data_IF_572141892541
#
_entry.id   IF_572141892541
#
_cell.length_a   1.000
_cell.length_b   1.000
_cell.length_c   1.000
_cell.angle_alpha   90.00
_cell.angle_beta   90.00
_cell.angle_gamma   90.00
#
_symmetry.space_group_name_H-M   'P 1'
#
loop_
_entity.id
_entity.type
_entity.pdbx_description
1 polymer ?
#
# COMPACT_ATOMS: atom_id res chain seq x y z
N UNK A 1 -52.81 -1.38 -3.05
CA UNK A 1 -51.60 -1.39 -2.45
C UNK A 1 -51.19 -1.31 -0.96
N UNK A 2 -51.84 -2.80 -0.37
CA UNK A 2 -52.16 -2.81 0.96
C UNK A 2 -51.91 -4.50 0.57
N UNK A 3 -51.12 -5.06 -0.20
CA UNK A 3 -51.08 -6.40 0.66
C UNK A 3 -49.19 -7.07 0.65
N UNK A 4 -48.30 -6.20 0.37
CA UNK A 4 -47.08 -6.54 0.75
C UNK A 4 -46.73 -6.49 2.24
N UNK A 5 -47.04 -5.36 3.37
CA UNK A 5 -46.24 -5.19 4.16
C UNK A 5 -47.27 -5.95 5.34
N UNK A 6 -48.04 -6.95 4.86
CA UNK A 6 -48.34 -8.14 5.97
C UNK A 6 -47.69 -9.11 6.07
N UNK A 7 -46.80 -9.64 4.94
CA UNK A 7 -45.66 -10.39 4.69
C UNK A 7 -44.41 -10.40 5.28
N UNK A 8 -43.93 -9.31 5.76
CA UNK A 8 -42.84 -8.99 6.44
C UNK A 8 -42.93 -9.30 8.05
N UNK A 9 -44.27 -8.93 8.68
CA UNK A 9 -44.68 -9.24 10.36
C UNK A 9 -44.39 -10.46 10.67
N UNK A 10 -45.04 -11.50 9.98
CA UNK A 10 -45.10 -12.94 10.22
C UNK A 10 -43.90 -13.70 10.64
N UNK A 11 -42.62 -13.43 10.38
CA UNK A 11 -41.73 -14.14 11.50
C UNK A 11 -40.38 -13.19 12.34
N UNK A 12 -40.85 -12.69 13.54
CA UNK A 12 -40.47 -12.60 14.57
C UNK A 12 -40.41 -13.95 15.26
N UNK A 13 -39.05 -14.77 15.58
CA UNK A 13 -38.96 -15.49 16.27
C UNK A 13 -39.52 -15.25 18.01
N UNK A 14 -40.04 -16.45 18.41
CA UNK A 14 -40.35 -16.60 20.01
C UNK A 14 -39.21 -16.70 20.74
N UNK A 15 -39.29 -15.50 21.93
CA UNK A 15 -38.41 -15.75 22.46
C UNK A 15 -38.27 -16.53 23.76
N UNK A 16 -37.30 -17.81 23.37
CA UNK A 16 -37.29 -18.52 24.61
C UNK A 16 -35.90 -18.65 24.94
N UNK A 17 -35.45 -19.13 26.20
CA UNK A 17 -34.14 -19.30 26.81
C UNK A 17 -33.03 -18.25 27.36
N UNK A 18 -33.12 -17.57 27.87
CA UNK A 18 -31.86 -16.35 28.55
C UNK A 18 -30.64 -16.68 28.03
N UNK A 19 -30.27 -16.41 26.69
CA UNK A 19 -29.19 -16.38 25.89
C UNK A 19 -28.84 -14.95 25.74
N UNK A 20 -27.89 -14.28 26.27
CA UNK A 20 -27.23 -13.17 25.75
C UNK A 20 -27.28 -12.65 24.47
N UNK A 21 -27.95 -11.53 23.95
CA UNK A 21 -28.17 -11.33 22.23
C UNK A 21 -26.65 -11.36 22.02
N UNK A 22 -27.21 -12.16 20.96
CA UNK A 22 -25.69 -12.24 19.60
C UNK A 22 -25.74 -10.51 19.63
N UNK A 23 -24.74 -10.75 19.64
CA UNK A 23 -23.56 -9.05 19.63
C UNK A 23 -23.84 -9.49 17.93
N UNK A 24 -24.41 -8.35 17.18
CA UNK A 24 -24.56 -8.13 15.62
C UNK A 24 -23.95 -6.76 15.03
N UNK A 25 -22.50 -7.07 15.77
CA UNK A 25 -21.39 -6.24 15.22
C UNK A 25 -20.50 -7.82 15.12
N UNK A 26 -20.83 -8.17 14.02
CA UNK A 26 -20.04 -8.70 13.16
C UNK A 26 -18.39 -8.33 13.46
N UNK A 27 -17.76 -8.73 14.68
CA UNK A 27 -16.85 -8.62 14.73
C UNK A 27 -16.09 -9.63 14.43
N UNK A 28 -16.04 -9.99 12.94
CA UNK A 28 -15.23 -11.14 12.50
C UNK A 28 -15.01 -10.00 10.46
N UNK A 29 -13.47 -9.87 10.89
CA UNK A 29 -13.22 -10.26 9.00
C UNK A 29 -11.89 -8.50 9.88
N UNK A 30 -12.44 -7.49 9.95
CA UNK A 30 -11.52 -6.29 10.01
C UNK A 30 -10.76 -6.56 10.55
N UNK A 31 -10.51 -7.42 11.94
CA UNK A 31 -9.39 -6.85 12.68
C UNK A 31 -8.25 -7.95 12.58
N UNK A 32 -8.58 -8.98 11.63
CA UNK A 32 -7.48 -9.82 11.59
C UNK A 32 -6.25 -8.92 10.51
N UNK A 33 -6.70 -8.60 9.59
CA UNK A 33 -5.56 -7.82 8.55
C UNK A 33 -4.02 -7.22 9.32
N UNK A 34 -3.87 -7.17 10.52
CA UNK A 34 -3.22 -6.22 11.41
C UNK A 34 -2.86 -7.31 12.55
N UNK A 35 -3.73 -7.98 13.33
CA UNK A 35 -3.01 -9.11 14.54
C UNK A 35 -1.98 -10.30 13.96
N UNK A 36 -1.93 -10.44 12.65
CA UNK A 36 -1.19 -11.68 12.37
C UNK A 36 0.16 -11.34 11.92
N UNK A 37 0.51 -10.07 11.95
CA UNK A 37 2.01 -9.68 11.68
C UNK A 37 2.93 -9.52 12.70
N UNK A 38 3.75 -10.23 12.40
CA UNK A 38 5.11 -9.64 13.13
C UNK A 38 5.53 -8.34 13.84
N UNK A 39 6.49 -7.95 14.41
CA UNK A 39 6.83 -6.88 14.64
C UNK A 39 7.59 -6.10 13.53
N UNK A 40 8.54 -6.79 12.81
CA UNK A 40 9.62 -6.89 11.85
C UNK A 40 8.85 -6.94 10.60
N UNK A 41 7.58 -7.23 10.19
CA UNK A 41 6.74 -7.14 9.31
C UNK A 41 6.26 -5.59 9.11
N UNK A 42 5.67 -5.44 10.34
CA UNK A 42 5.44 -3.94 10.63
C UNK A 42 6.02 -2.73 10.08
N UNK A 43 7.65 -2.94 10.51
CA UNK A 43 8.79 -2.08 10.72
C UNK A 43 9.22 -1.84 8.99
N UNK A 44 8.77 -3.33 8.34
CA UNK A 44 9.06 -3.30 7.02
C UNK A 44 8.16 -2.57 6.25
N UNK A 45 6.68 -2.74 6.66
CA UNK A 45 5.86 -1.55 5.92
C UNK A 45 5.98 -0.43 6.46
N UNK A 46 6.20 0.17 7.21
CA UNK A 46 6.82 1.49 7.57
C UNK A 46 7.72 1.74 6.69
N UNK A 47 8.74 1.62 6.83
CA UNK A 47 9.66 1.29 5.66
C UNK A 47 9.29 1.72 4.33
N UNK A 48 8.71 0.73 3.42
CA UNK A 48 8.15 0.79 2.53
C UNK A 48 7.22 1.71 1.98
N UNK A 49 6.30 2.12 3.10
CA UNK A 49 5.44 3.35 3.10
C UNK A 49 6.37 4.79 3.27
N UNK A 50 7.31 4.94 3.81
CA UNK A 50 8.30 6.18 3.72
C UNK A 50 8.95 6.37 2.16
N UNK A 51 8.98 5.29 1.43
CA UNK A 51 9.41 5.10 0.08
C UNK A 51 8.45 5.30 -0.77
N UNK A 52 7.15 4.87 -0.86
CA UNK A 52 6.49 5.44 -1.10
C UNK A 52 6.14 6.54 -1.70
N UNK A 53 5.32 7.42 -0.46
CA UNK A 53 5.90 9.04 0.04
C UNK A 53 6.74 9.55 -0.50
N UNK A 54 8.18 8.88 -0.57
CA UNK A 54 8.89 9.80 -1.22
C UNK A 54 8.99 9.87 -2.60
N UNK A 55 8.99 8.76 -3.50
CA UNK A 55 8.02 8.55 -4.83
C UNK A 55 7.18 9.09 -5.12
N UNK A 56 6.17 9.32 -4.70
CA UNK A 56 4.90 10.31 -4.72
C UNK A 56 4.90 11.47 -4.61
N UNK A 57 5.92 11.95 -4.13
CA UNK A 57 6.18 13.94 -4.21
C UNK A 57 7.29 13.59 -5.14
N UNK A 58 8.47 12.83 -5.63
CA UNK A 58 8.94 13.50 -6.92
C UNK A 58 8.34 13.01 -7.88
N UNK A 59 7.37 11.97 -8.29
CA UNK A 59 6.33 12.09 -9.29
C UNK A 59 5.60 13.39 -9.34
N UNK A 60 4.75 13.88 -8.01
CA UNK A 60 4.11 14.84 -8.56
C UNK A 60 4.71 16.05 -8.44
N UNK A 61 6.24 16.59 -8.47
CA UNK A 61 6.77 17.62 -8.40
C UNK A 61 7.65 17.80 -9.53
N UNK A 62 8.07 16.28 -10.89
CA UNK A 62 7.82 16.06 -11.79
C UNK A 62 7.17 16.27 -12.61
N UNK A 63 6.11 15.90 -12.82
CA UNK A 63 4.71 15.68 -13.51
C UNK A 63 4.11 16.92 -13.38
N UNK A 64 3.88 17.44 -12.28
CA UNK A 64 3.21 18.87 -11.98
C UNK A 64 1.94 18.73 -11.64
N UNK A 65 1.72 17.66 -10.84
CA UNK A 65 0.73 17.16 -9.88
C UNK A 65 0.38 16.39 -10.20
N UNK A 66 0.62 15.08 -10.36
CA UNK A 66 0.01 13.60 -10.82
C UNK A 66 0.97 12.81 -9.69
N UNK A 67 0.02 12.13 -9.18
CA UNK A 67 0.68 11.03 -8.52
C UNK A 67 0.87 9.57 -8.64
N UNK A 68 1.92 9.50 -8.11
CA UNK A 68 2.50 7.63 -8.74
C UNK A 68 2.15 7.06 -7.46
N UNK A 69 1.11 6.93 -6.41
CA UNK A 69 0.32 5.45 -5.56
C UNK A 69 -0.46 6.25 -5.70
N UNK A 70 -1.63 7.67 -5.87
CA UNK A 70 -2.28 8.04 -5.17
C UNK A 70 -3.37 8.14 -6.56
N UNK A 71 -4.16 6.99 -6.91
CA UNK A 71 -4.79 6.50 -7.79
C UNK A 71 -6.16 7.50 -7.64
N UNK A 72 -7.03 7.69 -6.81
CA UNK A 72 -8.27 8.70 -6.57
C UNK A 72 -8.09 9.74 -7.41
N UNK A 73 -6.69 10.28 -6.51
CA UNK A 73 -6.63 11.62 -7.06
C UNK A 73 -6.35 11.81 -8.74
N UNK A 74 -5.38 11.14 -9.51
CA UNK A 74 -5.20 10.62 -10.85
C UNK A 74 -6.40 10.34 -11.73
N UNK A 75 -7.79 9.88 -11.02
CA UNK A 75 -8.66 9.56 -12.01
C UNK A 75 -9.63 10.83 -11.85
N UNK A 76 -9.28 11.64 -10.80
CA UNK A 76 -9.97 12.68 -10.87
C UNK A 76 -9.60 13.91 -11.54
N UNK A 77 -8.19 13.98 -11.72
CA UNK A 77 -7.39 14.80 -12.43
C UNK A 77 -7.89 14.35 -14.20
N UNK A 78 -8.09 12.55 -14.25
CA UNK A 78 -8.37 12.32 -15.63
C UNK A 78 -9.39 12.96 -16.43
N UNK A 79 -10.51 12.50 -15.19
CA UNK A 79 -11.91 12.89 -16.06
C UNK A 79 -12.42 14.50 -16.13
N UNK A 80 -12.01 15.34 -15.17
CA UNK A 80 -11.76 16.14 -15.11
C UNK A 80 -10.76 17.07 -16.56
N UNK A 81 -10.00 16.15 -16.83
CA UNK A 81 -9.20 16.63 -18.42
C UNK A 81 -9.89 16.29 -19.39
N UNK A 82 -10.53 14.98 -19.27
CA UNK A 82 -11.66 14.84 -20.68
C UNK A 82 -12.67 15.86 -20.48
N UNK A 83 -13.00 16.54 -19.29
CA UNK A 83 -14.20 17.03 -19.77
C UNK A 83 -13.67 18.33 -20.00
N UNK A 84 -12.51 18.97 -20.06
CA UNK A 84 -12.11 19.97 -20.62
C UNK A 84 -10.90 19.88 -21.62
N UNK A 85 -11.27 19.17 -22.35
CA UNK A 85 -10.57 18.64 -24.14
C UNK A 85 -9.02 18.59 -23.80
N UNK A 86 -8.68 18.78 -22.27
CA UNK A 86 -7.04 18.41 -22.29
C UNK A 86 -6.61 16.92 -22.59
N UNK A 87 -6.32 16.84 -23.62
CA UNK A 87 -5.90 15.16 -24.22
C UNK A 87 -4.72 14.68 -23.06
N UNK A 88 -3.58 15.64 -23.53
CA UNK A 88 -2.71 15.53 -23.05
C UNK A 88 -2.32 15.35 -21.30
N UNK A 89 -3.37 16.32 -20.56
CA UNK A 89 -3.15 15.77 -19.30
C UNK A 89 -4.09 14.85 -19.01
N UNK A 90 -4.98 13.69 -19.60
CA UNK A 90 -5.72 12.80 -19.87
C UNK A 90 -4.86 11.41 -20.02
N UNK A 91 -4.12 11.94 -20.67
CA UNK A 91 -3.11 10.82 -21.03
C UNK A 91 -1.40 10.59 -20.51
N UNK A 92 -1.03 11.59 -19.95
CA UNK A 92 -0.31 11.50 -18.70
C UNK A 92 -0.68 10.76 -17.41
N UNK A 93 -2.03 11.66 -17.25
CA UNK A 93 -2.97 10.60 -15.59
C UNK A 93 -3.24 9.05 -16.06
N UNK A 94 -3.79 8.95 -17.17
CA UNK A 94 -4.23 7.45 -17.97
C UNK A 94 -3.16 6.62 -17.86
N UNK A 95 -2.05 6.82 -18.29
CA UNK A 95 -0.40 6.25 -18.49
C UNK A 95 -0.12 5.88 -17.23
N UNK A 96 0.01 7.04 -16.22
CA UNK A 96 0.32 7.06 -14.38
C UNK A 96 -0.26 5.53 -14.19
N UNK A 97 -1.59 5.82 -14.15
CA UNK A 97 -2.47 4.98 -13.15
C UNK A 97 -2.71 3.51 -14.19
N UNK A 98 -2.73 3.18 -15.78
CA UNK A 98 -2.22 2.01 -16.16
C UNK A 98 -1.04 1.25 -15.85
N UNK A 99 0.46 2.09 -15.75
CA UNK A 99 1.38 1.77 -15.40
C UNK A 99 1.33 0.90 -14.10
N UNK A 100 0.81 1.63 -13.33
CA UNK A 100 0.61 1.03 -11.63
C UNK A 100 -0.05 -0.13 -11.25
N UNK A 101 -1.32 -0.06 -12.14
CA UNK A 101 -2.08 -1.04 -11.88
C UNK A 101 -1.13 -2.71 -12.76
N UNK A 102 -0.50 -2.14 -13.71
CA UNK A 102 0.35 -3.38 -14.51
C UNK A 102 1.21 -3.73 -13.35
N UNK A 103 1.53 -3.13 -12.70
CA UNK A 103 2.58 -3.13 -11.32
C UNK A 103 2.04 -4.27 -10.54
N UNK A 104 0.57 -3.36 -10.02
CA UNK A 104 0.28 -4.28 -9.01
C UNK A 104 0.21 -6.02 -9.57
N UNK A 105 -0.35 -5.94 -11.02
CA UNK A 105 -0.87 -7.09 -11.78
C UNK A 105 0.38 -8.28 -11.23
N UNK A 106 1.45 -7.79 -11.87
CA UNK A 106 2.70 -8.31 -11.92
C UNK A 106 3.08 -8.69 -10.36
N UNK A 107 3.41 -7.88 -9.14
CA UNK A 107 3.29 -7.98 -8.49
C UNK A 107 2.14 -8.85 -7.79
N UNK A 108 1.31 -9.07 -7.58
CA UNK A 108 0.04 -10.31 -7.14
C UNK A 108 0.50 -11.52 -7.83
N UNK A 109 0.90 -11.78 -9.64
CA UNK A 109 1.53 -12.55 -10.48
C UNK A 109 2.70 -13.17 -9.55
N UNK A 110 3.57 -12.84 -9.09
CA UNK A 110 4.51 -13.02 -8.68
C UNK A 110 4.38 -13.60 -7.43
N UNK A 111 2.97 -13.06 -6.54
CA UNK A 111 2.69 -13.57 -5.06
C UNK A 111 2.10 -15.15 -5.31
N UNK A 112 1.36 -15.28 -6.48
CA UNK A 112 0.67 -16.28 -6.67
C UNK A 112 1.56 -17.11 -7.01
N UNK A 113 2.47 -17.42 -8.11
CA UNK A 113 3.47 -17.91 -8.32
C UNK A 113 4.51 -18.55 -7.57
N UNK A 114 4.87 -17.55 -6.47
CA UNK A 114 5.66 -17.73 -5.63
C UNK A 114 4.90 -18.69 -4.37
N UNK A 115 3.60 -18.29 -4.23
CA UNK A 115 2.67 -19.61 -3.21
C UNK A 115 2.86 -20.49 -3.49
N UNK A 116 3.10 -20.79 -4.99
CA UNK A 116 2.46 -22.53 -5.63
C UNK A 116 3.65 -22.97 -5.73
N UNK A 117 5.41 -22.58 -6.14
CA UNK A 117 6.18 -22.86 -6.00
C UNK A 117 6.96 -22.63 -4.92
N UNK A 118 6.95 -21.98 -3.94
CA UNK A 118 7.93 -21.53 -2.93
C UNK A 118 7.23 -21.00 -1.61
N UNK A 119 8.15 -21.69 -0.61
CA UNK A 119 8.08 -20.96 0.68
C UNK A 119 7.48 -19.58 1.03
N UNK A 120 6.43 -19.46 1.75
CA UNK A 120 5.79 -17.89 1.97
C UNK A 120 6.61 -16.81 2.08
N UNK A 121 7.79 -17.20 2.92
CA UNK A 121 9.09 -16.65 2.88
C UNK A 121 10.28 -15.90 2.11
N UNK A 122 10.04 -17.00 0.76
CA UNK A 122 11.05 -16.68 0.00
C UNK A 122 9.89 -16.11 -1.63
N UNK A 123 8.88 -16.20 -1.37
CA UNK A 123 7.66 -15.22 -2.50
C UNK A 123 8.09 -13.63 -2.27
N UNK A 124 8.22 -13.37 -0.78
CA UNK A 124 8.06 -12.13 -0.23
C UNK A 124 9.60 -11.12 -0.84
N UNK A 125 10.77 -12.43 -0.39
CA UNK A 125 12.15 -12.00 -0.82
C UNK A 125 11.85 -11.86 -2.36
N UNK A 126 11.20 -12.71 -3.12
CA UNK A 126 11.34 -12.62 -4.66
C UNK A 126 10.64 -11.21 -4.97
N UNK A 127 9.70 -10.58 -4.85
CA UNK A 127 8.86 -9.46 -4.57
C UNK A 127 9.77 -8.59 -4.28
N UNK A 128 10.30 -8.18 -3.46
CA UNK A 128 11.08 -7.19 -2.55
C UNK A 128 12.40 -7.09 -4.09
N UNK A 129 13.07 -8.42 -4.40
CA UNK A 129 14.25 -8.26 -5.42
C UNK A 129 13.31 -7.81 -6.75
N UNK A 130 12.20 -7.98 -7.34
CA UNK A 130 11.62 -7.48 -8.14
C UNK A 130 11.89 -6.26 -8.33
N UNK A 131 11.40 -5.20 -6.62
CA UNK A 131 11.39 -3.99 -6.91
C UNK A 131 12.47 -3.69 -6.98
N UNK A 132 13.66 -4.20 -6.53
CA UNK A 132 14.66 -3.77 -6.33
C UNK A 132 15.16 -3.44 -8.00
N UNK A 133 14.80 -4.73 -8.70
CA UNK A 133 15.37 -4.78 -10.19
C UNK A 133 14.55 -3.57 -11.09
N UNK A 134 13.25 -3.28 -10.76
CA UNK A 134 12.04 -1.84 -11.42
C UNK A 134 12.80 -0.87 -11.34
N UNK A 135 13.14 -0.64 -9.74
CA UNK A 135 13.83 0.97 -9.51
C UNK A 135 15.58 0.88 -10.16
N UNK A 136 15.86 0.01 -9.99
CA UNK A 136 17.47 0.03 -10.94
C UNK A 136 17.31 0.69 -12.09
N UNK A 137 16.39 -0.02 -12.67
CA UNK A 137 15.65 0.42 -14.36
C UNK A 137 15.12 2.20 -14.37
N UNK A 138 14.36 2.55 -13.13
CA UNK A 138 13.90 3.41 -13.49
C UNK A 138 15.58 4.61 -13.11
N UNK A 139 16.55 4.35 -12.16
CA UNK A 139 17.62 5.18 -12.33
C UNK A 139 18.48 5.18 -13.26
N UNK A 140 18.88 4.19 -14.10
CA UNK A 140 19.69 3.97 -15.13
C UNK A 140 18.66 5.03 -16.03
N UNK A 141 17.43 5.37 -16.29
CA UNK A 141 16.49 5.77 -17.18
C UNK A 141 16.62 7.38 -17.08
N UNK A 142 16.87 7.78 -15.31
CA UNK A 142 17.23 8.93 -15.10
C UNK A 142 18.69 8.97 -15.65
N UNK A 143 19.70 8.32 -15.36
CA UNK A 143 21.19 8.99 -15.66
C UNK A 143 21.20 8.74 -17.21
N UNK A 144 20.63 8.29 -18.18
CA UNK A 144 20.45 8.08 -19.52
C UNK A 144 19.81 9.41 -20.19
N UNK A 145 18.95 10.16 -19.31
CA UNK A 145 18.40 11.34 -19.70
C UNK A 145 17.06 11.23 -19.95
N UNK A 146 16.19 9.78 -19.88
CA UNK A 146 15.03 9.68 -20.32
C UNK A 146 14.12 9.32 -18.75
N UNK A 147 14.22 10.90 -18.20
CA UNK A 147 13.18 11.36 -16.45
C UNK A 147 12.14 10.96 -17.20
N UNK A 148 11.47 11.04 -17.60
CA UNK A 148 10.23 10.75 -17.99
C UNK A 148 9.37 9.79 -17.64
N UNK A 149 10.15 8.25 -18.88
CA UNK A 149 10.26 7.08 -18.58
C UNK A 149 10.80 6.51 -17.11
N UNK A 150 11.73 6.88 -16.78
CA UNK A 150 11.97 6.80 -15.44
C UNK A 150 10.70 6.89 -14.18
N UNK A 151 10.02 8.03 -14.63
CA UNK A 151 8.96 8.53 -13.02
C UNK A 151 7.87 7.16 -13.99
N UNK A 152 7.75 6.73 -15.37
CA UNK A 152 6.50 6.27 -15.34
C UNK A 152 7.30 4.47 -14.55
N UNK A 153 8.16 3.89 -14.82
CA UNK A 153 8.40 3.17 -14.10
C UNK A 153 8.96 3.07 -12.74
N UNK A 154 8.81 4.12 -11.88
CA UNK A 154 8.39 4.08 -10.77
C UNK A 154 6.89 3.95 -10.41
N UNK A 155 6.47 4.53 -11.06
CA UNK A 155 4.89 4.17 -10.68
C UNK A 155 4.39 2.32 -10.80
N UNK A 156 4.83 1.92 -11.91
CA UNK A 156 5.07 0.26 -11.71
C UNK A 156 5.55 0.03 -11.13
N UNK A 157 6.86 0.56 -10.49
CA UNK A 157 7.78 -0.07 -8.90
C UNK A 157 6.68 -0.25 -7.82
N UNK A 158 5.99 0.71 -7.41
CA UNK A 158 5.20 1.22 -6.74
C UNK A 158 3.83 0.59 -6.28
N UNK A 159 3.27 0.20 -7.85
CA UNK A 159 2.33 -0.42 -7.54
C UNK A 159 2.77 -2.46 -7.50
N UNK A 160 3.49 -2.45 -8.14
CA UNK A 160 4.66 -4.05 -7.32
C UNK A 160 4.61 -4.05 -5.78
N UNK A 161 5.17 -3.12 -5.50
CA UNK A 161 5.68 -2.82 -3.93
C UNK A 161 4.36 -3.21 -3.12
N UNK A 162 3.47 -2.83 -3.38
CA UNK A 162 1.78 -2.78 -2.78
C UNK A 162 1.84 -4.81 -2.97
N UNK A 163 2.18 -5.85 -3.55
CA UNK A 163 2.09 -6.84 -3.25
C UNK A 163 3.18 -7.60 -2.55
N UNK A 164 3.61 -6.88 -2.10
CA UNK A 164 4.77 -7.27 -0.67
C UNK A 164 4.21 -8.13 0.54
N UNK A 165 2.82 -7.60 0.99
CA UNK A 165 2.28 -7.28 2.65
C UNK A 165 0.72 -8.30 1.80
N UNK A 166 0.17 -8.74 0.77
CA UNK A 166 -0.50 -9.86 0.18
C UNK A 166 -0.76 -11.17 0.95
N UNK A 167 -1.94 -11.17 1.50
CA UNK A 167 -2.08 -12.34 2.12
C UNK A 167 -3.75 -12.48 1.55
N UNK A 168 -3.65 -14.09 1.43
CA UNK A 168 -5.11 -14.96 0.79
C UNK A 168 -5.58 -13.84 -0.81
N UNK A 169 -4.45 -13.61 -0.90
CA UNK A 169 -5.03 -12.58 -2.40
C UNK A 169 -6.06 -11.22 -2.24
N UNK A 170 -5.51 -11.05 -1.20
CA UNK A 170 -6.00 -9.08 -0.32
C UNK A 170 -4.85 -8.67 -0.06
N UNK A 171 -4.54 -7.44 -0.35
CA UNK A 171 -3.79 -6.58 0.46
C UNK A 171 -4.07 -6.40 1.99
N UNK A 172 -3.09 -7.00 2.59
CA UNK A 172 -3.35 -6.94 4.24
C UNK A 172 -2.81 -5.67 4.69
N UNK A 173 -1.96 -5.52 4.40
CA UNK A 173 -0.88 -3.39 5.01
C UNK A 173 -0.99 -2.84 3.48
N UNK A 174 -1.83 -2.03 3.54
CA UNK A 174 -2.06 -1.28 2.25
C UNK A 174 -0.41 0.33 2.55
N UNK A 175 0.35 0.11 1.91
CA UNK A 175 1.66 0.72 1.56
C UNK A 175 0.92 2.53 1.11
N UNK A 176 0.42 2.42 0.02
CA UNK A 176 -0.43 3.59 -0.47
C UNK A 176 -1.60 4.11 -0.62
N UNK A 177 -2.88 3.07 0.41
CA UNK A 177 -4.28 3.25 0.14
C UNK A 177 -4.43 4.37 2.00
N UNK A 178 -3.45 5.41 1.77
CA UNK A 178 -3.36 6.47 2.92
C UNK A 178 -4.91 6.97 3.35
N UNK A 179 -6.00 7.31 2.28
CA UNK A 179 -7.07 7.45 3.31
C UNK A 179 -7.82 6.43 3.87
N UNK A 180 -7.41 5.33 3.49
CA UNK A 180 -8.42 4.07 4.29
C UNK A 180 -7.69 4.03 5.94
N UNK A 181 -5.81 3.96 5.67
CA UNK A 181 -5.19 4.13 6.89
C UNK A 181 -6.10 4.80 7.70
N UNK A 182 -6.13 6.23 7.26
CA UNK A 182 -6.36 7.51 7.87
C UNK A 182 -7.93 7.15 8.67
N UNK A 183 -8.84 6.81 8.06
CA UNK A 183 -9.37 6.22 8.39
C UNK A 183 -9.90 5.35 9.66
N UNK A 184 -9.49 4.34 9.65
CA UNK A 184 -9.04 3.36 10.43
C UNK A 184 -8.39 3.55 12.01
N UNK A 185 -7.41 4.57 11.36
CA UNK A 185 -7.20 5.20 12.49
C UNK A 185 -7.88 5.69 13.55
N UNK A 186 -8.74 6.66 12.98
CA UNK A 186 -9.58 8.19 13.46
C UNK A 186 -10.46 6.78 14.33
N UNK A 187 -11.51 5.37 14.08
CA UNK A 187 -11.94 4.58 14.14
C UNK A 187 -11.69 4.15 15.41
N UNK A 188 -10.20 3.69 15.05
CA UNK A 188 -9.42 3.19 16.47
C UNK A 188 -9.27 3.68 17.74
N UNK A 189 -8.82 5.15 17.28
CA UNK A 189 -8.60 6.15 17.91
C UNK A 189 -9.80 6.37 19.33
N UNK A 190 -11.02 6.47 18.55
CA UNK A 190 -12.31 7.09 19.47
C UNK A 190 -12.45 5.40 20.24
N UNK A 191 -12.08 4.41 19.48
CA UNK A 191 -12.59 2.88 20.11
C UNK A 191 -11.65 2.65 21.32
N UNK A 192 -10.34 3.41 21.27
CA UNK A 192 -9.15 3.36 22.28
C UNK A 192 -10.07 4.42 23.81
N UNK A 193 -10.52 5.59 22.99
CA UNK A 193 -11.12 6.47 24.39
C UNK A 193 -12.36 5.51 25.14
N UNK A 194 -13.33 4.16 24.21
CA UNK A 194 -14.42 4.32 25.26
C UNK A 194 -14.01 2.43 25.62
N UNK A 195 -12.85 2.53 25.88
CA UNK A 195 -11.83 1.31 26.60
C UNK A 195 -11.98 0.25 25.89
N UNK A 196 -11.72 0.22 24.65
CA UNK A 196 -10.54 -0.65 23.85
C UNK A 196 -9.20 -0.64 23.28
N UNK A 197 -8.88 -1.13 22.76
CA UNK A 197 -7.42 -1.13 22.73
C UNK A 197 -6.31 0.05 22.25
N UNK A 198 -5.69 0.74 23.09
CA UNK A 198 -5.40 1.73 23.57
C UNK A 198 -3.85 1.69 22.50
N UNK A 199 -3.56 0.53 21.46
CA UNK A 199 -1.82 0.57 21.25
C UNK A 199 -2.74 0.91 19.39
N UNK A 200 -3.72 -0.49 19.12
CA UNK A 200 -4.25 -0.37 17.84
C UNK A 200 -4.21 0.61 16.60
N UNK A 201 -4.63 2.18 17.01
CA UNK A 201 -4.21 3.23 15.95
C UNK A 201 -3.13 3.48 15.97
N UNK A 202 -2.00 3.34 16.48
CA UNK A 202 -0.76 3.47 16.97
C UNK A 202 0.17 3.84 15.32
N UNK A 203 -0.25 1.95 14.91
CA UNK A 203 0.19 1.46 13.89
C UNK A 203 -0.18 2.09 12.63
N UNK A 204 -1.54 2.51 12.46
CA UNK A 204 -2.14 2.82 11.31
C UNK A 204 -1.19 4.64 11.11
N UNK A 205 -1.12 5.06 12.36
CA UNK A 205 -0.80 6.58 12.54
C UNK A 205 1.00 6.52 12.22
N UNK A 206 1.75 5.55 12.06
CA UNK A 206 3.00 5.34 12.09
C UNK A 206 3.45 4.69 11.02
N UNK A 207 2.54 4.53 10.26
CA UNK A 207 2.26 4.12 8.40
C UNK A 207 2.35 5.39 7.68
N UNK A 208 1.07 6.64 8.45
CA UNK A 208 0.97 7.84 8.04
C UNK A 208 2.03 8.64 7.89
N UNK A 209 2.47 8.92 9.24
CA UNK A 209 3.63 9.40 9.47
C UNK A 209 4.96 8.76 8.68
N UNK A 210 5.09 8.04 8.21
CA UNK A 210 6.22 7.18 7.65
C UNK A 210 6.33 7.81 6.33
N UNK A 211 5.06 7.71 5.69
CA UNK A 211 4.31 8.22 4.17
C UNK A 211 4.95 10.05 4.01
N UNK A 212 4.59 10.34 4.99
CA UNK A 212 4.51 12.04 5.17
C UNK A 212 6.02 12.36 5.57
N UNK A 213 6.77 11.67 6.29
CA UNK A 213 7.92 12.01 6.16
C UNK A 213 8.74 11.67 5.20
N UNK A 214 8.64 9.98 4.55
CA UNK A 214 9.05 10.17 3.07
C UNK A 214 8.97 11.30 2.09
N UNK A 215 7.50 11.43 2.27
CA UNK A 215 7.27 12.49 1.22
C UNK A 215 7.87 13.79 1.02
N UNK A 216 8.11 14.03 2.09
CA UNK A 216 9.09 15.65 2.67
C UNK A 216 10.43 15.27 2.52
N UNK A 217 10.89 13.94 2.76
CA UNK A 217 12.21 13.48 2.40
C UNK A 217 12.48 13.72 0.94
N UNK A 218 11.73 13.54 0.26
CA UNK A 218 11.38 13.12 -1.23
C UNK A 218 11.47 14.49 -1.67
N UNK A 219 10.49 15.49 -1.26
CA UNK A 219 10.45 17.05 -1.81
C UNK A 219 11.82 17.90 -1.74
N UNK A 220 12.17 17.41 -0.19
CA UNK A 220 13.39 18.53 -0.14
C UNK A 220 14.82 17.74 -1.20
N UNK A 221 14.96 16.52 -1.23
CA UNK A 221 15.80 16.16 -2.12
C UNK A 221 15.25 16.33 -3.77
N UNK A 222 14.42 16.65 -4.41
CA UNK A 222 13.84 16.85 -5.65
C UNK A 222 14.32 18.15 -5.60
N UNK A 223 14.17 19.24 -4.72
CA UNK A 223 15.07 20.75 -4.81
C UNK A 223 16.08 20.87 -4.88
N UNK A 224 17.13 19.34 -4.43
CA UNK A 224 18.38 19.81 -4.01
C UNK A 224 19.33 18.78 -5.51
N UNK A 225 18.10 18.10 -6.03
CA UNK A 225 19.14 17.06 -6.86
C UNK A 225 18.12 16.67 -7.95
N UNK A 226 17.05 17.22 -8.37
CA UNK A 226 16.23 17.09 -9.34
C UNK A 226 15.75 15.45 -9.16
N UNK A 227 15.48 14.93 -10.79
CA UNK A 227 15.21 13.53 -10.34
C UNK A 227 16.48 12.61 -10.44
N UNK A 228 17.64 13.00 -10.11
CA UNK A 228 18.30 12.21 -9.79
C UNK A 228 18.68 11.75 -8.44
N UNK A 229 17.66 12.20 -8.00
CA UNK A 229 17.04 11.72 -5.67
C UNK A 229 16.33 10.34 -5.99
N UNK A 230 15.88 9.74 -7.57
CA UNK A 230 15.78 8.34 -7.68
C UNK A 230 16.94 7.02 -7.37
N UNK A 231 17.75 7.61 -7.28
CA UNK A 231 19.02 6.90 -6.72
C UNK A 231 18.94 6.51 -5.76
N UNK A 232 18.75 8.12 -4.63
CA UNK A 232 18.35 7.98 -3.36
C UNK A 232 17.34 6.61 -2.90
N UNK A 233 16.05 6.59 -3.71
CA UNK A 233 15.03 5.58 -3.14
C UNK A 233 15.39 4.58 -3.76
N UNK A 234 16.22 3.92 -4.89
CA UNK A 234 16.88 3.06 -5.15
C UNK A 234 17.72 2.05 -4.28
N UNK A 235 18.80 3.09 -3.58
CA UNK A 235 19.76 2.78 -2.43
C UNK A 235 18.94 2.24 -1.25
N UNK A 236 17.87 3.04 -0.55
CA UNK A 236 17.11 2.79 0.34
C UNK A 236 16.15 1.68 0.05
N UNK A 237 15.45 0.85 -1.24
CA UNK A 237 14.88 -0.21 -1.22
C UNK A 237 15.85 -1.55 -1.81
N UNK A 238 17.21 -1.12 -1.98
CA UNK A 238 18.34 -2.21 -1.91
C UNK A 238 18.74 -1.90 -0.18
N UNK A 239 18.51 -1.36 0.56
CA UNK A 239 19.01 -1.07 2.19
C UNK A 239 18.05 -1.96 2.94
N UNK A 240 16.92 -1.59 2.30
CA UNK A 240 15.62 -2.34 2.97
C UNK A 240 15.52 -3.79 2.61
N UNK A 241 15.94 -3.93 1.52
CA UNK A 241 15.70 -5.67 1.16
C UNK A 241 17.06 -6.44 2.23
N UNK A 242 18.05 -5.77 1.75
CA UNK A 242 19.00 -6.84 2.09
C UNK A 242 18.85 -6.48 4.15
N UNK A 243 18.11 -5.26 4.63
CA UNK A 243 17.96 -5.96 6.08
C UNK A 243 17.07 -6.93 6.23
N UNK A 244 16.08 -6.87 5.75
CA UNK A 244 15.12 -8.39 5.22
C UNK A 244 15.40 -9.25 5.48
N UNK A 245 16.40 -9.53 4.23
CA UNK A 245 16.82 -10.89 4.24
C UNK A 245 17.97 -11.06 5.17
N UNK A 246 18.66 -10.45 5.68
CA UNK A 246 19.65 -10.63 7.02
C UNK A 246 18.86 -10.83 8.57
N UNK A 247 18.03 -10.03 8.34
CA UNK A 247 17.02 -10.40 9.17
C UNK A 247 16.37 -11.73 9.17
N UNK A 248 15.95 -12.29 8.27
CA UNK A 248 15.19 -13.43 8.07
C UNK A 248 16.03 -14.75 8.19
N UNK A 249 16.97 -14.27 7.74
CA UNK A 249 18.60 -15.24 7.59
C UNK A 249 19.40 -15.83 9.64
N UNK A 250 18.85 -14.30 10.09
CA UNK A 250 19.49 -14.62 10.82
C UNK A 250 18.59 -15.25 12.05
N UNK A 251 17.27 -14.97 12.08
CA UNK A 251 15.85 -15.96 12.78
C UNK A 251 16.20 -17.29 12.45
N UNK A 252 16.03 -17.45 11.03
CA UNK A 252 16.21 -19.27 10.82
C UNK A 252 17.15 -20.10 11.22
N UNK A 253 18.33 -19.15 11.39
CA UNK A 253 20.04 -19.56 12.41
C UNK A 253 19.68 -19.76 13.90
N UNK A 254 18.56 -19.39 13.83
CA UNK A 254 18.06 -19.89 15.51
C UNK A 254 17.20 -20.16 16.20
N UNK A 255 16.32 -20.72 15.23
CA UNK A 255 15.84 -21.83 14.76
C UNK A 255 14.28 -21.11 15.33
N UNK A 256 14.17 -19.89 14.94
CA UNK A 256 12.99 -18.84 15.84
C UNK A 256 11.98 -19.12 14.19
N UNK A 257 10.81 -19.26 14.08
CA UNK A 257 9.46 -19.82 13.51
C UNK A 257 10.32 -18.06 12.48
N UNK A 258 9.54 -18.31 11.44
CA UNK A 258 10.37 -17.07 10.06
C UNK A 258 8.78 -16.54 9.65
#
# INVERSE_FOLDING_TARGET
MNRIASAVLSRAPTRENGGSLPSFYGAGCYDCAMKGYRTGEHALAIYLSSIAGFVDTLGFLYLGGYFLSFMSGNTTRLTAAVNAGKWDVAMTAGGVMVLFLVGVGIGALISQLGRRYLPRTRTREAILLFICATSTIASVLVLTGHEQLAVYSLSFTVGAMNSTFERDGEVSISLTYMTGTLVKMSQRFVAALFGGPHIDWIRYFALWVALACGALLGGWMYVQAGLHAVLVVTGMLYAGTVTALVYRQWRRNRGLAV
#
